data_IF_553932240247
#
_entry.id   IF_553932240247
#
_cell.length_a   1.000
_cell.length_b   1.000
_cell.length_c   1.000
_cell.angle_alpha   90.00
_cell.angle_beta   90.00
_cell.angle_gamma   90.00
#
_symmetry.space_group_name_H-M   'P 1'
#
loop_
_entity.id
_entity.type
_entity.pdbx_description
1 polymer ?
#
# COMPACT_ATOMS: atom_id res chain seq x y z
N UNK A 1 4.35 -13.79 -8.00
CA UNK A 1 2.61 -13.12 -7.80
C UNK A 1 1.81 -13.19 -9.17
N UNK A 2 1.36 -12.78 -8.69
CA UNK A 2 0.04 -13.28 -10.49
C UNK A 2 -0.28 -11.19 -10.52
N UNK A 3 0.21 -10.94 -11.49
CA UNK A 3 0.06 -10.02 -12.44
C UNK A 3 -1.14 -9.15 -11.98
N UNK A 4 -2.45 -9.67 -12.01
CA UNK A 4 -3.90 -9.56 -12.47
C UNK A 4 -3.86 -8.72 -10.53
N UNK A 5 -3.53 -9.75 -9.64
CA UNK A 5 -4.03 -9.28 -8.25
C UNK A 5 -3.06 -8.34 -7.78
N UNK A 6 -1.98 -8.45 -8.39
CA UNK A 6 -1.37 -6.96 -8.29
C UNK A 6 -1.25 -5.50 -8.35
N UNK A 7 -2.06 -5.36 -9.84
CA UNK A 7 -2.93 -4.47 -10.51
C UNK A 7 -3.79 -4.06 -9.47
N UNK A 8 -4.54 -4.69 -9.29
CA UNK A 8 -6.10 -4.74 -8.72
C UNK A 8 -6.11 -4.00 -7.34
N UNK A 9 -4.58 -4.61 -6.91
CA UNK A 9 -3.90 -4.03 -5.45
C UNK A 9 -3.93 -2.70 -5.24
N UNK A 10 -2.78 -2.27 -6.53
CA UNK A 10 -2.65 -0.77 -6.32
C UNK A 10 -3.42 -0.04 -6.69
N UNK A 11 -4.97 -0.20 -7.50
CA UNK A 11 -5.75 0.27 -7.56
C UNK A 11 -6.57 0.76 -6.30
N UNK A 12 -6.85 -0.33 -5.29
CA UNK A 12 -7.33 -0.43 -4.10
C UNK A 12 -6.56 0.62 -3.23
N UNK A 13 -5.23 1.07 -3.35
CA UNK A 13 -4.41 1.78 -3.27
C UNK A 13 -4.55 2.99 -3.56
N UNK A 14 -4.85 3.27 -4.23
CA UNK A 14 -5.06 4.73 -5.12
C UNK A 14 -6.93 5.29 -4.51
N UNK A 15 -7.64 4.52 -4.78
CA UNK A 15 -8.67 4.80 -4.51
C UNK A 15 -8.63 5.11 -3.01
N UNK A 16 -8.22 4.73 -1.84
CA UNK A 16 -8.59 5.16 -0.79
C UNK A 16 -7.60 6.21 -0.44
N UNK A 17 -6.47 6.84 -1.48
CA UNK A 17 -6.20 8.30 -1.11
C UNK A 17 -6.67 9.39 -2.00
N UNK A 18 -7.68 8.84 -2.75
CA UNK A 18 -8.48 9.93 -3.86
C UNK A 18 -9.12 10.84 -3.49
N UNK A 19 -10.05 10.55 -2.16
CA UNK A 19 -10.79 12.03 -1.71
C UNK A 19 -10.03 12.70 -0.75
N UNK A 20 -8.49 12.41 -0.48
CA UNK A 20 -7.64 13.40 0.23
C UNK A 20 -6.84 13.95 -0.37
N UNK A 21 -6.09 13.36 -1.29
CA UNK A 21 -4.77 13.78 -1.88
C UNK A 21 -4.75 13.80 -3.13
N UNK A 22 -5.21 12.74 -4.32
CA UNK A 22 -5.17 12.69 -5.23
C UNK A 22 -6.45 13.58 -5.75
N UNK A 23 -6.52 14.62 -6.78
CA UNK A 23 -6.97 15.71 -7.39
C UNK A 23 -7.08 15.29 -8.80
N UNK A 24 -5.97 14.97 -9.37
CA UNK A 24 -5.47 15.10 -10.50
C UNK A 24 -4.63 14.13 -11.24
N UNK A 25 -4.58 13.84 -12.12
CA UNK A 25 -3.36 12.68 -12.53
C UNK A 25 -2.29 12.98 -12.48
N UNK A 26 -1.75 14.03 -12.12
CA UNK A 26 0.04 14.10 -11.85
C UNK A 26 0.11 13.55 -10.64
N UNK A 27 -0.93 13.82 -9.78
CA UNK A 27 -1.03 13.41 -8.50
C UNK A 27 -1.09 11.72 -7.92
N UNK A 28 -1.53 11.26 -9.11
CA UNK A 28 -2.10 9.59 -9.24
C UNK A 28 -0.77 9.19 -9.62
N UNK A 29 -0.51 9.87 -10.43
CA UNK A 29 1.13 9.50 -11.36
C UNK A 29 2.25 9.43 -10.45
N UNK A 30 2.18 10.57 -9.28
CA UNK A 30 3.30 10.39 -8.45
C UNK A 30 3.03 9.72 -6.93
N UNK A 31 1.45 9.12 -6.65
CA UNK A 31 1.97 8.09 -5.84
C UNK A 31 1.95 6.55 -6.49
N UNK A 32 1.88 6.55 -7.71
CA UNK A 32 2.21 5.15 -8.30
C UNK A 32 3.87 5.08 -8.12
N UNK A 33 4.04 6.11 -8.72
CA UNK A 33 5.76 6.14 -8.50
C UNK A 33 6.91 6.32 -6.68
N UNK A 34 5.81 6.83 -5.95
CA UNK A 34 5.98 6.28 -4.75
C UNK A 34 5.98 4.69 -4.33
N UNK A 35 5.05 4.38 -4.40
CA UNK A 35 4.72 2.54 -4.38
C UNK A 35 5.84 2.06 -4.62
N UNK A 36 6.39 2.17 -6.34
CA UNK A 36 7.36 1.93 -6.50
C UNK A 36 8.75 1.79 -6.18
N UNK A 37 9.07 3.02 -5.67
CA UNK A 37 10.32 3.05 -4.92
C UNK A 37 10.14 2.85 -3.76
N UNK A 38 8.93 1.94 -2.49
CA UNK A 38 9.19 1.39 -2.09
C UNK A 38 10.21 0.25 -1.65
N UNK A 39 10.69 0.47 -0.37
CA UNK A 39 11.54 -1.18 -0.58
C UNK A 39 10.52 -2.27 -0.79
N UNK A 40 11.77 -3.41 -1.12
CA UNK A 40 10.33 -4.53 -1.72
C UNK A 40 9.50 -5.23 -0.29
N UNK A 41 9.85 -5.13 0.52
CA UNK A 41 9.19 -5.84 1.85
C UNK A 41 7.62 -4.81 1.87
N UNK A 42 8.08 -3.90 2.10
CA UNK A 42 7.18 -2.57 2.39
C UNK A 42 6.28 -2.80 1.20
N UNK A 43 6.66 -2.49 0.23
CA UNK A 43 5.92 -2.78 -0.85
C UNK A 43 4.40 -4.18 -1.05
N UNK A 44 5.51 -5.00 -0.79
CA UNK A 44 4.86 -6.41 -0.15
C UNK A 44 3.82 -6.32 0.29
N UNK A 45 4.05 -5.86 1.91
CA UNK A 45 3.25 -5.82 3.03
C UNK A 45 1.82 -4.76 2.61
N UNK A 46 2.20 -3.68 1.89
CA UNK A 46 1.11 -2.78 0.99
C UNK A 46 0.39 -3.51 0.63
N UNK A 47 0.92 -4.21 -0.54
CA UNK A 47 -0.25 -4.96 -1.91
C UNK A 47 -1.36 -6.10 -1.13
N UNK A 48 -0.26 -6.68 -0.47
CA UNK A 48 -0.95 -8.14 0.51
C UNK A 48 -2.49 -7.28 1.25
N UNK A 49 -2.12 -6.30 2.21
CA UNK A 49 -2.95 -5.61 3.14
C UNK A 49 -4.03 -5.25 2.29
N UNK A 50 -3.74 -4.73 1.12
CA UNK A 50 -4.92 -4.13 0.15
C UNK A 50 -5.36 -5.17 -0.21
N UNK A 51 -5.29 -6.12 -0.45
CA UNK A 51 -5.61 -7.57 -1.45
C UNK A 51 -6.24 -8.28 0.03
N UNK A 52 -6.08 -8.79 0.83
CA UNK A 52 -6.58 -9.50 1.90
C UNK A 52 -7.52 -8.43 2.91
N UNK A 53 -7.38 -7.32 3.11
CA UNK A 53 -8.62 -5.62 3.55
C UNK A 53 -8.29 -6.28 5.31
N UNK A 54 -7.18 -7.25 5.65
CA UNK A 54 -7.32 -7.40 7.29
C UNK A 54 -5.84 -8.01 7.63
N UNK A 55 -5.23 -6.99 8.52
CA UNK A 55 -4.22 -6.80 9.48
C UNK A 55 -3.51 -8.20 9.71
N UNK A 56 -4.37 -8.83 10.60
CA UNK A 56 -4.72 -10.48 10.84
C UNK A 56 -4.18 -11.73 10.00
N UNK A 57 -4.69 -11.04 8.61
CA UNK A 57 -4.70 -11.91 8.03
C UNK A 57 -3.60 -12.09 6.99
N UNK A 58 -2.99 -10.17 7.00
CA UNK A 58 -1.70 -10.29 6.09
C UNK A 58 -0.50 -10.38 7.54
N UNK A 59 -0.48 -10.42 8.13
CA UNK A 59 0.42 -10.90 9.37
C UNK A 59 0.63 -12.28 9.23
N UNK A 60 -0.35 -13.23 9.10
CA UNK A 60 -0.45 -14.65 9.31
C UNK A 60 0.70 -14.86 7.96
N UNK A 61 0.31 -14.17 6.67
CA UNK A 61 1.17 -14.10 5.35
C UNK A 61 2.21 -14.23 5.56
N UNK A 62 3.04 -12.96 6.45
CA UNK A 62 4.64 -13.11 7.10
C UNK A 62 5.17 -13.20 7.95
N UNK A 63 4.33 -14.15 8.66
CA UNK A 63 4.29 -14.82 9.49
C UNK A 63 4.72 -13.73 10.83
N UNK A 64 3.90 -12.72 10.95
CA UNK A 64 3.98 -11.58 11.93
C UNK A 64 2.85 -11.50 12.76
N UNK A 65 2.68 -10.52 13.64
CA UNK A 65 1.32 -10.27 14.49
C UNK A 65 0.85 -9.17 13.96
N UNK A 66 -0.44 -8.99 13.89
CA UNK A 66 -1.17 -7.71 13.13
C UNK A 66 -0.91 -6.69 13.94
N UNK A 67 0.04 -6.57 14.97
CA UNK A 67 0.08 -5.30 15.27
C UNK A 67 1.44 -4.85 14.58
N UNK A 68 2.25 -5.61 14.10
CA UNK A 68 3.31 -5.40 13.42
C UNK A 68 3.03 -4.76 11.72
N UNK A 69 2.31 -5.16 11.03
CA UNK A 69 1.35 -5.15 9.92
C UNK A 69 0.87 -3.39 10.19
N UNK A 70 0.45 -3.18 11.65
CA UNK A 70 -0.12 -2.13 11.53
C UNK A 70 0.58 -1.08 11.63
N UNK A 71 1.84 -1.21 12.28
CA UNK A 71 2.92 -0.40 12.39
C UNK A 71 3.83 0.33 10.79
N UNK A 72 3.96 -1.04 10.36
CA UNK A 72 4.23 -1.03 8.95
C UNK A 72 3.55 -0.05 8.23
N UNK A 73 2.01 -0.53 7.84
CA UNK A 73 1.26 0.10 6.89
C UNK A 73 1.34 1.97 7.15
N UNK A 74 1.40 2.05 8.49
CA UNK A 74 1.19 3.57 9.26
C UNK A 74 2.49 4.20 8.93
N UNK A 75 3.71 3.66 8.80
CA UNK A 75 5.16 4.23 8.36
C UNK A 75 4.80 4.74 7.05
N UNK A 76 4.65 3.92 6.16
CA UNK A 76 4.57 3.35 4.95
C UNK A 76 3.28 4.63 4.62
N UNK A 77 2.10 4.96 4.72
CA UNK A 77 1.33 5.81 4.69
C UNK A 77 2.04 7.31 5.16
N UNK A 78 2.97 7.53 6.08
CA UNK A 78 3.47 8.46 5.95
C UNK A 78 4.56 9.10 5.23
N UNK A 79 5.39 7.96 4.78
CA UNK A 79 6.22 8.13 3.44
C UNK A 79 5.42 8.76 2.15
N UNK A 80 4.23 7.97 2.12
CA UNK A 80 3.58 8.72 0.94
C UNK A 80 2.79 10.05 1.30
N UNK A 81 2.62 10.16 2.09
CA UNK A 81 2.15 11.72 2.38
C UNK A 81 3.17 12.55 2.23
N UNK A 82 4.72 12.53 2.72
CA UNK A 82 5.22 13.65 2.70
C UNK A 82 5.95 13.89 1.70
N UNK A 83 5.58 11.97 0.25
CA UNK A 83 6.31 12.90 -0.98
C UNK A 83 4.87 13.16 -1.79
N UNK A 84 3.93 12.96 -1.21
CA UNK A 84 2.70 13.40 -2.03
C UNK A 84 2.72 15.51 -2.02
#
# INVERSE_FOLDING_TARGET
MNWKKEHISLQKIEEEYEGDFLKDDDQMFKLKQIINELDDLDKAILIVYSDEGSMAKTGKKFNVSSATIYYNIKRIREIIKEKL
#
